data_IF_155486365226
#
_entry.id   IF_155486365226
#
_cell.length_a   1.000
_cell.length_b   1.000
_cell.length_c   1.000
_cell.angle_alpha   90.00
_cell.angle_beta   90.00
_cell.angle_gamma   90.00
#
_symmetry.space_group_name_H-M   'P 1'
#
loop_
_entity.id
_entity.type
_entity.pdbx_description
1 polymer ?
#
# COMPACT_ATOMS: atom_id res chain seq x y z
N UNK A 1 0.57 22.79 6.92
CA UNK A 1 -0.06 22.65 8.42
C UNK A 1 1.47 23.32 8.54
N UNK A 2 1.62 24.35 9.83
CA UNK A 2 2.33 25.41 10.56
C UNK A 2 2.93 24.23 11.72
N UNK A 3 4.14 24.02 11.61
CA UNK A 3 4.77 23.37 12.21
C UNK A 3 5.53 24.50 13.53
N UNK A 4 4.81 24.32 14.46
CA UNK A 4 4.60 24.73 15.83
C UNK A 4 5.85 24.57 16.56
N UNK A 5 7.20 25.24 17.17
CA UNK A 5 8.35 24.99 18.14
C UNK A 5 9.43 24.67 17.52
N UNK A 6 10.02 25.56 16.47
CA UNK A 6 11.28 25.33 16.80
C UNK A 6 11.51 26.25 18.22
N UNK A 7 11.82 25.82 19.06
CA UNK A 7 12.63 26.29 19.95
C UNK A 7 13.39 27.29 19.26
N UNK A 8 13.82 28.51 20.01
CA UNK A 8 14.69 29.72 19.97
C UNK A 8 15.91 29.11 20.72
N UNK A 9 17.33 28.53 19.08
CA UNK A 9 18.55 28.21 19.59
C UNK A 9 19.44 29.23 20.49
N UNK A 10 19.33 28.72 21.36
CA UNK A 10 20.35 29.52 22.49
C UNK A 10 21.50 28.64 22.20
N UNK A 11 22.37 29.64 22.06
CA UNK A 11 24.13 29.10 21.62
C UNK A 11 24.91 29.93 20.76
N UNK A 12 26.00 29.80 20.63
CA UNK A 12 26.96 30.57 19.83
C UNK A 12 26.90 29.96 18.44
N UNK A 13 27.09 30.47 17.78
CA UNK A 13 27.46 30.12 16.22
C UNK A 13 28.29 30.62 15.77
N UNK A 14 29.86 29.92 15.34
CA UNK A 14 30.86 30.18 15.08
C UNK A 14 31.06 29.16 13.91
N UNK A 15 32.04 30.00 12.44
CA UNK A 15 32.32 29.29 11.34
C UNK A 15 30.99 28.69 10.49
N UNK A 16 30.08 29.91 10.56
CA UNK A 16 29.43 29.50 9.40
C UNK A 16 29.76 29.11 7.88
N UNK A 17 29.08 27.98 7.43
CA UNK A 17 30.00 28.02 5.83
C UNK A 17 28.74 27.54 5.10
N UNK A 18 28.49 27.76 4.05
CA UNK A 18 27.52 27.44 2.91
C UNK A 18 28.23 26.84 1.79
N UNK A 19 27.65 25.95 1.20
CA UNK A 19 28.08 24.76 -0.27
C UNK A 19 26.81 24.94 -1.11
N UNK A 20 27.22 24.85 -2.14
CA UNK A 20 26.51 24.53 -3.54
C UNK A 20 26.12 23.01 -3.43
N UNK A 21 26.36 22.51 -2.76
CA UNK A 21 26.17 20.63 -2.78
C UNK A 21 25.73 20.16 -1.43
N UNK A 22 25.28 19.17 -1.59
CA UNK A 22 25.00 18.20 -0.22
C UNK A 22 26.51 17.40 0.40
N UNK A 23 27.00 17.95 1.48
CA UNK A 23 28.23 17.33 2.03
C UNK A 23 27.72 15.82 2.35
N UNK A 24 28.33 15.02 1.45
CA UNK A 24 28.87 13.49 2.97
C UNK A 24 28.93 13.27 4.15
N UNK A 25 28.10 12.67 4.85
CA UNK A 25 28.77 12.75 6.13
C UNK A 25 30.20 12.38 6.90
N UNK A 26 31.06 12.30 5.74
CA UNK A 26 32.53 11.89 5.86
C UNK A 26 33.62 13.13 5.96
N UNK A 27 32.47 14.45 4.82
CA UNK A 27 32.93 15.86 4.67
C UNK A 27 32.91 16.37 5.72
N UNK A 28 31.26 16.41 6.32
CA UNK A 28 30.61 16.96 7.36
C UNK A 28 31.64 16.83 8.13
N UNK A 29 32.18 15.79 8.73
CA UNK A 29 32.65 14.91 9.82
C UNK A 29 34.43 15.43 10.10
N UNK A 30 35.19 15.68 8.83
CA UNK A 30 36.21 16.01 8.24
C UNK A 30 36.10 17.62 9.22
N UNK A 31 34.82 18.41 8.25
CA UNK A 31 34.87 20.27 8.36
C UNK A 31 35.14 20.27 10.17
N UNK A 32 34.40 19.54 10.99
CA UNK A 32 34.08 19.55 12.39
C UNK A 32 35.39 19.04 13.28
N UNK A 33 36.60 18.83 12.62
CA UNK A 33 37.81 18.57 13.54
C UNK A 33 38.52 19.93 12.73
N UNK A 34 39.14 20.95 14.38
CA UNK A 34 39.82 21.86 14.34
C UNK A 34 41.00 21.45 14.07
N UNK A 35 41.51 20.68 13.58
CA UNK A 35 43.07 20.37 12.78
C UNK A 35 43.57 20.55 11.77
N UNK A 36 44.48 21.61 11.93
CA UNK A 36 44.93 21.96 10.70
C UNK A 36 46.33 21.06 9.57
N UNK A 37 45.55 21.05 8.61
CA UNK A 37 45.96 19.83 7.66
C UNK A 37 47.67 20.29 7.62
N UNK A 38 48.53 21.39 8.12
CA UNK A 38 49.61 21.67 7.82
C UNK A 38 50.20 21.18 9.02
N UNK A 39 49.77 20.98 10.58
CA UNK A 39 50.06 20.39 11.46
C UNK A 39 49.89 18.58 11.26
N UNK A 40 49.14 18.37 10.87
CA UNK A 40 49.22 16.80 10.34
C UNK A 40 50.20 16.63 9.14
N UNK A 41 50.80 17.07 8.21
CA UNK A 41 51.62 17.04 7.51
C UNK A 41 52.79 16.60 8.13
N UNK A 42 53.10 17.44 9.04
CA UNK A 42 54.47 17.20 9.96
C UNK A 42 54.51 16.34 10.87
N UNK A 43 53.10 15.56 10.79
CA UNK A 43 53.39 14.18 12.21
C UNK A 43 54.21 12.56 10.93
N UNK A 44 54.18 12.25 12.04
CA UNK A 44 54.63 10.96 10.85
C UNK A 44 53.18 10.12 10.51
N UNK A 45 53.03 9.40 9.08
CA UNK A 45 51.80 9.22 8.68
C UNK A 45 51.33 8.10 9.77
N UNK A 46 51.45 7.05 10.62
CA UNK A 46 51.57 6.13 10.87
C UNK A 46 50.76 6.39 12.19
N UNK A 47 50.75 7.54 12.86
CA UNK A 47 49.87 8.61 13.74
C UNK A 47 48.37 9.32 13.51
N UNK A 48 48.32 9.05 12.41
CA UNK A 48 46.80 9.70 12.22
C UNK A 48 45.77 9.22 12.17
N UNK A 49 44.55 9.00 12.52
CA UNK A 49 43.42 9.05 12.85
C UNK A 49 42.77 8.62 11.20
N UNK A 50 41.94 7.33 11.28
CA UNK A 50 41.64 7.45 9.84
C UNK A 50 40.34 8.45 9.37
N UNK A 51 40.42 9.39 10.55
CA UNK A 51 39.47 10.71 10.13
C UNK A 51 40.51 11.16 9.38
N UNK A 52 41.45 11.85 10.03
CA UNK A 52 42.69 12.90 9.69
C UNK A 52 43.80 12.09 8.54
N UNK A 53 43.25 10.82 7.90
CA UNK A 53 44.09 10.76 6.59
C UNK A 53 43.10 10.59 5.73
N UNK A 54 41.56 10.24 5.93
CA UNK A 54 40.44 11.31 4.88
C UNK A 54 40.39 12.55 4.88
N UNK A 55 40.57 13.34 5.24
CA UNK A 55 40.71 14.43 5.29
C UNK A 55 42.01 15.27 4.48
N UNK A 56 43.18 14.86 4.89
CA UNK A 56 44.39 14.87 3.75
C UNK A 56 43.99 14.05 2.58
N UNK A 57 43.92 13.14 2.70
CA UNK A 57 43.01 12.08 1.17
C UNK A 57 42.19 13.15 0.26
N UNK A 58 41.23 13.87 0.79
CA UNK A 58 40.06 14.70 0.39
C UNK A 58 41.00 15.90 -0.19
N UNK A 59 41.81 16.78 0.26
CA UNK A 59 42.61 17.86 0.32
C UNK A 59 43.37 17.49 -0.79
N UNK A 60 44.86 16.38 -0.84
CA UNK A 60 44.78 15.81 -1.46
C UNK A 60 44.48 15.85 -3.14
N UNK A 61 43.40 15.10 -3.37
CA UNK A 61 42.33 14.97 -4.01
C UNK A 61 42.04 16.54 -4.93
N UNK A 62 41.53 17.51 -4.23
CA UNK A 62 40.94 18.67 -4.45
C UNK A 62 42.47 19.24 -5.40
N UNK A 63 43.57 19.39 -4.67
CA UNK A 63 44.86 20.23 -5.03
C UNK A 63 45.55 19.11 -6.53
N UNK A 64 45.79 18.06 -6.34
CA UNK A 64 46.14 17.15 -7.23
C UNK A 64 46.36 17.44 -9.16
N UNK A 65 47.33 18.38 -9.49
CA UNK A 65 47.50 18.32 -11.23
C UNK A 65 47.94 17.24 -11.68
N UNK A 66 48.53 16.41 -10.90
CA UNK A 66 48.74 14.57 -11.14
C UNK A 66 47.94 14.67 -12.87
N UNK A 67 48.83 15.04 -13.86
CA UNK A 67 48.35 14.78 -15.24
C UNK A 67 47.23 13.08 -15.29
N UNK A 68 47.63 12.11 -14.27
CA UNK A 68 47.49 10.40 -14.60
C UNK A 68 46.53 10.50 -13.26
N UNK A 69 46.46 11.30 -12.73
CA UNK A 69 45.24 11.40 -11.40
C UNK A 69 43.95 12.07 -11.72
N UNK A 70 43.94 13.15 -12.57
CA UNK A 70 43.10 13.99 -12.31
C UNK A 70 42.32 13.71 -13.60
N UNK A 71 42.38 12.98 -14.53
CA UNK A 71 41.34 12.69 -15.24
C UNK A 71 40.35 11.71 -14.85
N UNK A 72 40.92 11.25 -13.85
CA UNK A 72 40.17 9.94 -13.17
C UNK A 72 39.11 10.25 -12.19
N UNK A 73 40.03 11.05 -11.00
CA UNK A 73 38.93 12.10 -10.66
C UNK A 73 38.07 13.09 -11.36
N UNK A 74 38.20 13.76 -12.18
CA UNK A 74 37.12 14.37 -12.79
C UNK A 74 35.73 13.24 -13.29
N UNK A 75 36.39 12.24 -13.49
CA UNK A 75 34.89 11.32 -14.19
C UNK A 75 34.59 11.06 -12.69
N UNK A 76 35.21 10.79 -11.96
CA UNK A 76 34.65 10.72 -10.54
C UNK A 76 33.94 11.54 -10.02
N UNK A 77 34.04 12.74 -9.98
CA UNK A 77 33.15 13.75 -9.73
C UNK A 77 31.50 13.53 -10.57
N UNK A 78 32.40 13.95 -11.81
CA UNK A 78 31.31 14.04 -12.84
C UNK A 78 30.14 12.55 -12.23
N UNK A 79 30.31 11.23 -12.72
CA UNK A 79 29.65 10.27 -11.74
C UNK A 79 28.79 10.33 -10.86
N UNK A 80 29.60 10.75 -9.54
CA UNK A 80 29.41 11.60 -7.93
C UNK A 80 28.06 12.25 -8.54
N UNK A 81 28.29 13.89 -9.37
CA UNK A 81 26.90 14.64 -9.45
C UNK A 81 25.71 13.94 -10.56
N UNK A 82 25.92 13.29 -11.37
CA UNK A 82 24.86 12.21 -12.21
C UNK A 82 24.38 11.38 -11.35
N UNK A 83 25.01 10.75 -10.65
CA UNK A 83 24.13 9.80 -8.73
C UNK A 83 23.26 10.89 -8.11
N UNK A 84 23.59 11.80 -8.03
CA UNK A 84 23.14 13.06 -6.90
C UNK A 84 21.95 13.33 -7.93
N UNK A 85 22.20 13.64 -9.36
CA UNK A 85 20.68 14.18 -9.51
C UNK A 85 20.11 13.05 -9.82
N UNK A 86 20.46 12.24 -10.34
CA UNK A 86 19.52 10.66 -9.99
C UNK A 86 18.91 10.93 -8.91
N UNK A 87 19.20 10.47 -7.63
CA UNK A 87 18.54 10.96 -6.44
C UNK A 87 17.83 11.42 -6.31
N UNK A 88 18.32 12.84 -6.86
CA UNK A 88 17.15 13.51 -6.43
C UNK A 88 15.88 13.90 -7.61
N UNK A 89 15.96 12.83 -8.88
CA UNK A 89 14.59 12.80 -9.26
C UNK A 89 14.18 11.52 -8.86
N UNK A 90 14.51 10.47 -8.37
CA UNK A 90 13.88 9.49 -7.89
C UNK A 90 12.40 9.90 -6.28
N UNK A 91 11.28 9.61 -6.83
CA UNK A 91 9.99 9.97 -6.02
C UNK A 91 10.52 9.14 -4.70
N UNK A 92 10.26 9.84 -3.59
CA UNK A 92 10.54 9.16 -2.26
C UNK A 92 9.13 9.06 -1.56
N UNK A 93 9.02 7.84 -0.87
CA UNK A 93 7.87 7.91 0.21
C UNK A 93 7.83 7.33 1.44
N UNK A 94 7.11 7.77 2.29
CA UNK A 94 7.39 7.78 3.60
C UNK A 94 7.06 6.33 3.76
N UNK A 95 7.88 5.24 4.56
CA UNK A 95 7.69 3.74 5.20
C UNK A 95 8.08 4.04 6.50
N UNK A 96 7.27 3.21 6.65
CA UNK A 96 6.79 2.67 8.38
C UNK A 96 8.17 2.00 8.86
N UNK A 97 9.00 2.16 9.91
CA UNK A 97 10.06 1.87 10.70
C UNK A 97 10.13 1.57 11.33
N UNK A 98 10.37 0.51 11.83
CA UNK A 98 10.66 -0.21 13.91
C UNK A 98 11.28 0.95 14.36
N UNK A 99 11.41 1.28 15.45
CA UNK A 99 12.13 2.22 16.49
C UNK A 99 12.51 1.32 17.20
N UNK A 100 13.89 2.17 17.44
CA UNK A 100 15.39 0.97 18.39
C UNK A 100 14.82 0.33 19.52
N UNK A 101 14.00 1.53 19.69
CA UNK A 101 13.46 0.92 21.49
C UNK A 101 11.37 1.35 21.25
N UNK A 102 10.73 0.62 21.65
CA UNK A 102 9.51 0.73 21.24
C UNK A 102 9.08 1.57 22.42
N UNK A 103 7.99 2.21 21.75
CA UNK A 103 7.29 3.67 22.67
C UNK A 103 6.49 2.78 24.31
N UNK A 104 6.48 2.64 25.04
CA UNK A 104 5.58 2.08 26.02
C UNK A 104 4.47 2.31 26.18
N UNK A 105 2.83 1.31 25.81
CA UNK A 105 2.15 1.54 25.73
C UNK A 105 1.45 1.32 27.17
N UNK A 106 0.33 2.03 27.43
CA UNK A 106 -0.20 1.77 28.59
C UNK A 106 -2.10 1.41 27.99
N UNK A 107 -2.48 0.65 28.77
CA UNK A 107 -3.76 0.58 29.32
C UNK A 107 -4.60 2.03 29.82
N UNK A 108 -5.86 2.80 28.57
CA UNK A 108 -5.86 3.99 28.94
C UNK A 108 -7.00 3.58 30.06
N UNK A 109 -6.97 4.63 31.20
CA UNK A 109 -8.08 4.54 32.25
C UNK A 109 -9.28 4.93 31.80
N UNK A 110 -10.54 4.58 31.59
CA UNK A 110 -11.66 5.06 30.70
C UNK A 110 -11.23 5.75 29.18
N UNK A 111 -10.42 4.91 28.72
CA UNK A 111 -10.04 5.63 27.31
C UNK A 111 -10.17 6.92 27.25
N UNK A 112 -9.17 7.70 28.53
CA UNK A 112 -8.77 9.01 28.28
C UNK A 112 -7.04 8.87 28.19
N UNK A 113 -6.87 9.48 26.70
CA UNK A 113 -5.35 9.57 26.49
C UNK A 113 -3.89 9.98 27.38
N UNK A 114 -4.68 11.16 28.52
CA UNK A 114 -3.85 11.35 29.74
C UNK A 114 -3.42 11.14 30.54
N UNK A 115 -4.47 9.61 31.27
CA UNK A 115 -4.59 8.81 32.30
C UNK A 115 -3.91 7.32 31.51
N UNK A 116 -3.00 7.19 31.60
CA UNK A 116 -1.66 5.85 31.25
C UNK A 116 -2.32 4.90 32.25
N UNK A 117 -2.56 3.70 32.56
CA UNK A 117 -2.89 2.97 33.27
C UNK A 117 -2.33 1.56 33.19
N UNK A 118 -2.13 0.71 33.47
CA UNK A 118 -1.06 -0.40 33.18
C UNK A 118 -0.54 -0.82 31.86
N UNK A 119 0.96 -0.62 31.64
CA UNK A 119 1.75 -0.84 30.54
C UNK A 119 1.57 -2.55 30.44
N UNK A 120 1.19 -2.38 29.35
CA UNK A 120 1.53 -3.37 28.04
C UNK A 120 1.99 -3.80 27.03
N UNK A 121 2.48 -5.22 26.66
CA UNK A 121 3.15 -5.33 25.78
C UNK A 121 2.77 -5.63 24.32
N UNK A 122 2.80 -5.71 23.15
CA UNK A 122 2.42 -6.01 21.54
C UNK A 122 1.96 -7.77 22.11
N UNK A 123 0.75 -8.05 21.84
CA UNK A 123 0.20 -9.12 21.83
C UNK A 123 -0.79 -9.52 20.94
N UNK A 124 -1.05 -10.90 20.97
CA UNK A 124 -2.62 -10.86 19.73
C UNK A 124 -3.07 -11.75 20.97
N UNK A 125 -4.86 -11.71 20.30
CA UNK A 125 -5.97 -12.39 21.38
C UNK A 125 -5.84 -13.49 20.75
N UNK A 126 -5.60 -14.23 22.81
CA UNK A 126 -4.70 -15.58 22.21
C UNK A 126 -6.00 -16.70 22.53
N UNK A 127 -7.55 -16.42 22.51
CA UNK A 127 -8.47 -16.80 21.80
C UNK A 127 -8.46 -17.55 20.48
N UNK A 128 -7.96 -16.71 19.98
CA UNK A 128 -7.87 -16.90 18.07
C UNK A 128 -6.63 -17.82 17.80
N UNK A 129 -5.44 -17.79 18.21
CA UNK A 129 -4.44 -18.45 17.83
C UNK A 129 -3.29 -18.34 18.76
N UNK A 130 -2.20 -19.12 19.14
CA UNK A 130 -1.34 -19.12 19.75
C UNK A 130 -0.02 -18.18 19.08
N UNK A 131 0.39 -17.00 19.95
CA UNK A 131 1.70 -16.75 19.54
C UNK A 131 2.94 -17.94 19.28
N UNK A 132 3.92 -17.79 17.97
CA UNK A 132 4.67 -18.27 17.63
C UNK A 132 5.86 -17.70 18.32
N UNK A 133 6.29 -18.48 19.32
CA UNK A 133 7.64 -17.43 19.89
C UNK A 133 8.74 -17.02 18.62
N UNK A 134 9.06 -18.12 17.58
CA UNK A 134 10.06 -17.66 16.71
C UNK A 134 9.66 -16.28 15.89
N UNK A 135 8.34 -15.91 16.25
CA UNK A 135 8.09 -14.31 15.36
C UNK A 135 8.39 -13.23 16.31
N UNK A 136 9.15 -12.38 15.35
CA UNK A 136 9.42 -10.97 16.30
C UNK A 136 8.18 -10.04 16.85
N UNK A 137 8.43 -9.88 18.01
CA UNK A 137 7.16 -8.93 18.81
C UNK A 137 6.80 -7.62 17.87
N UNK A 138 6.84 -7.46 16.72
CA UNK A 138 6.82 -6.12 15.71
C UNK A 138 5.40 -5.93 14.70
N UNK A 139 5.43 -5.45 14.28
CA UNK A 139 4.43 -5.64 12.67
C UNK A 139 4.46 -6.76 12.15
N UNK A 140 5.59 -7.12 11.55
CA UNK A 140 6.27 -8.39 11.03
C UNK A 140 6.10 -9.63 11.21
N UNK A 141 5.98 -10.40 12.58
CA UNK A 141 5.37 -11.29 13.36
C UNK A 141 3.90 -11.00 13.39
N UNK A 142 3.08 -10.10 13.64
CA UNK A 142 1.81 -9.38 13.57
C UNK A 142 1.33 -10.26 12.14
N UNK A 143 2.08 -9.99 11.70
CA UNK A 143 1.80 -9.88 9.44
C UNK A 143 1.81 -11.95 9.47
N UNK A 144 3.15 -12.38 9.56
CA UNK A 144 3.35 -13.73 10.07
C UNK A 144 2.07 -14.54 10.67
N UNK A 145 1.73 -14.15 11.90
CA UNK A 145 0.90 -14.77 12.55
C UNK A 145 -0.27 -14.48 11.98
N UNK A 146 -1.04 -13.62 11.21
CA UNK A 146 -2.06 -13.80 10.41
C UNK A 146 -2.11 -14.34 9.32
N UNK A 147 -1.50 -14.85 8.63
CA UNK A 147 -1.28 -15.42 7.30
C UNK A 147 -0.46 -16.95 7.87
N UNK A 148 -0.83 -17.59 9.15
CA UNK A 148 -0.25 -18.77 9.62
C UNK A 148 -1.42 -19.74 9.60
N UNK A 149 -0.95 -21.12 9.28
CA UNK A 149 -2.04 -22.30 8.83
C UNK A 149 -2.60 -22.86 9.94
N UNK A 150 -2.40 -22.39 11.65
CA UNK A 150 -3.12 -22.60 12.37
C UNK A 150 -4.00 -21.52 12.77
N UNK A 151 -4.06 -19.95 11.41
CA UNK A 151 -4.82 -18.80 12.00
C UNK A 151 -6.40 -19.09 11.57
N UNK A 152 -7.58 -19.54 12.10
CA UNK A 152 -8.55 -20.18 11.90
C UNK A 152 -9.19 -19.14 10.84
N UNK A 153 -9.49 -17.49 10.69
CA UNK A 153 -10.34 -16.78 10.31
C UNK A 153 -9.57 -15.88 8.92
N UNK A 154 -8.37 -15.41 8.56
CA UNK A 154 -7.88 -14.94 7.37
C UNK A 154 -8.35 -16.01 6.41
N UNK A 155 -8.33 -17.01 6.15
CA UNK A 155 -7.86 -17.61 4.81
C UNK A 155 -9.65 -17.61 4.71
N UNK A 156 -10.39 -18.20 5.73
CA UNK A 156 -11.82 -18.10 5.90
C UNK A 156 -12.61 -16.78 5.31
N UNK A 157 -12.27 -15.84 5.45
CA UNK A 157 -13.00 -14.28 5.63
C UNK A 157 -12.41 -13.90 4.06
N UNK A 158 -11.49 -14.30 3.66
CA UNK A 158 -11.20 -13.71 2.41
C UNK A 158 -11.39 -14.62 1.27
N UNK A 159 -11.24 -15.99 1.81
CA UNK A 159 -12.64 -16.78 0.68
C UNK A 159 -13.75 -16.43 0.62
N UNK A 160 -14.55 -16.26 1.75
CA UNK A 160 -15.94 -15.84 1.73
C UNK A 160 -16.18 -14.30 0.99
N UNK A 161 -15.56 -13.47 1.23
CA UNK A 161 -15.62 -12.55 0.25
C UNK A 161 -14.83 -12.40 -0.99
N UNK A 162 -14.06 -13.36 -1.67
CA UNK A 162 -14.32 -13.66 -3.56
C UNK A 162 -15.44 -14.34 -3.86
N UNK A 163 -15.72 -15.38 -2.67
CA UNK A 163 -16.97 -15.94 -2.83
C UNK A 163 -18.39 -15.30 -3.72
N UNK A 164 -18.81 -14.15 -1.99
CA UNK A 164 -19.53 -12.93 -2.65
C UNK A 164 -19.24 -12.37 -3.58
N UNK A 165 -17.67 -12.08 -4.25
CA UNK A 165 -17.64 -11.10 -5.33
C UNK A 165 -18.05 -11.81 -6.58
N UNK A 166 -18.41 -13.18 -6.27
CA UNK A 166 -18.82 -14.38 -7.67
C UNK A 166 -20.37 -14.59 -7.47
N UNK A 167 -21.24 -14.61 -6.39
CA UNK A 167 -21.77 -15.49 -6.29
C UNK A 167 -23.12 -14.17 -5.72
N UNK A 168 -22.77 -12.99 -5.22
CA UNK A 168 -23.28 -11.95 -5.12
C UNK A 168 -23.56 -12.00 -3.32
N UNK A 169 -23.78 -13.13 -2.75
CA UNK A 169 -23.71 -13.47 -1.33
C UNK A 169 -22.82 -14.44 -0.56
N UNK A 170 -22.22 -14.08 0.45
CA UNK A 170 -20.93 -15.04 1.18
C UNK A 170 -21.86 -15.89 1.56
N UNK A 171 -20.44 -17.52 1.79
CA UNK A 171 -21.14 -18.61 2.22
C UNK A 171 -21.51 -18.15 3.90
N UNK A 172 -20.71 -16.81 4.42
CA UNK A 172 -21.25 -16.05 5.57
C UNK A 172 -21.69 -14.92 4.91
N UNK A 173 -23.03 -14.71 5.49
CA UNK A 173 -23.64 -13.27 5.01
C UNK A 173 -23.11 -12.08 5.63
N UNK A 174 -22.40 -12.28 6.65
CA UNK A 174 -21.93 -11.22 7.51
C UNK A 174 -20.53 -11.51 7.38
N UNK A 175 -20.27 -10.96 5.96
CA UNK A 175 -18.84 -10.70 5.58
C UNK A 175 -18.09 -10.18 6.59
N UNK A 176 -18.20 -9.19 7.23
CA UNK A 176 -17.41 -8.25 8.13
C UNK A 176 -17.71 -8.81 9.47
N UNK A 177 -18.42 -9.63 9.94
CA UNK A 177 -18.54 -10.26 11.03
C UNK A 177 -18.35 -12.04 11.39
N UNK A 178 -17.48 -12.23 11.62
CA UNK A 178 -17.74 -14.49 11.54
C UNK A 178 -16.97 -14.48 12.91
N UNK A 179 -17.90 -13.59 13.85
CA UNK A 179 -17.72 -13.80 15.68
C UNK A 179 -19.12 -14.67 15.87
N UNK A 180 -19.68 -14.13 17.18
CA UNK A 180 -20.62 -15.15 17.84
C UNK A 180 -21.54 -14.56 17.44
N UNK A 181 -21.90 -13.17 16.85
CA UNK A 181 -23.18 -12.13 16.74
C UNK A 181 -23.43 -12.41 15.12
N UNK A 182 -22.32 -12.60 14.41
CA UNK A 182 -22.35 -13.16 13.19
C UNK A 182 -23.16 -14.11 12.58
N UNK A 183 -23.36 -14.13 11.23
CA UNK A 183 -24.44 -15.48 10.67
C UNK A 183 -23.33 -16.83 10.53
N UNK A 184 -24.19 -17.94 11.08
CA UNK A 184 -23.57 -18.75 10.45
C UNK A 184 -23.28 -19.29 9.44
N UNK A 185 -21.89 -20.18 8.75
CA UNK A 185 -22.20 -20.30 7.12
C UNK A 185 -23.53 -21.44 6.56
N UNK A 186 -23.39 -21.02 5.48
CA UNK A 186 -24.85 -22.13 5.03
C UNK A 186 -23.77 -23.16 4.28
N UNK A 187 -22.86 -23.55 4.71
CA UNK A 187 -21.67 -24.70 3.56
C UNK A 187 -20.60 -24.52 4.47
N UNK A 188 -20.46 -24.65 5.75
CA UNK A 188 -19.32 -24.86 6.29
C UNK A 188 -18.23 -25.50 5.72
N UNK A 189 -18.40 -26.51 5.73
CA UNK A 189 -17.03 -27.63 4.74
C UNK A 189 -17.12 -27.26 3.50
N UNK A 190 -17.60 -26.51 2.81
CA UNK A 190 -16.67 -25.91 1.50
C UNK A 190 -16.17 -24.79 1.78
N UNK A 191 -16.93 -23.72 2.79
CA UNK A 191 -15.57 -23.01 2.94
C UNK A 191 -14.37 -22.96 3.73
N UNK A 192 -14.62 -24.58 4.81
CA UNK A 192 -13.07 -25.08 5.06
C UNK A 192 -12.57 -25.54 4.32
N UNK A 193 -13.17 -26.28 3.46
CA UNK A 193 -12.60 -26.96 1.98
C UNK A 193 -11.54 -25.61 1.09
N UNK A 194 -12.45 -24.68 0.89
CA UNK A 194 -11.86 -23.68 0.16
C UNK A 194 -10.59 -22.65 0.91
N UNK A 195 -11.01 -23.10 2.52
CA UNK A 195 -10.01 -21.98 2.96
C UNK A 195 -8.47 -22.95 3.23
N UNK A 196 -8.41 -23.96 3.34
CA UNK A 196 -7.47 -25.07 3.01
C UNK A 196 -7.03 -25.56 2.17
N UNK A 197 -7.54 -25.15 0.83
CA UNK A 197 -6.52 -25.10 -0.29
C UNK A 197 -6.42 -23.52 -1.00
N UNK A 198 -6.82 -22.82 -0.65
CA UNK A 198 -6.05 -21.75 -0.38
C UNK A 198 -5.10 -21.36 0.18
N UNK A 199 -4.84 -21.69 1.32
CA UNK A 199 -4.02 -21.55 1.87
C UNK A 199 -2.51 -22.63 1.20
N UNK A 200 -2.49 -23.74 1.23
CA UNK A 200 -1.92 -25.09 0.51
C UNK A 200 -1.47 -24.72 -0.84
N UNK A 201 -1.96 -23.19 -1.46
CA UNK A 201 -1.99 -22.99 -2.81
C UNK A 201 -0.87 -21.86 -2.68
N UNK A 202 -0.67 -21.11 -1.72
CA UNK A 202 0.66 -20.31 -1.64
C UNK A 202 -0.36 -18.90 -1.43
N UNK A 203 -1.92 -19.11 -1.05
CA UNK A 203 -2.34 -18.14 -1.27
C UNK A 203 -2.68 -17.70 -2.61
N UNK A 204 -2.73 -18.91 -3.31
CA UNK A 204 -2.98 -18.10 -5.12
C UNK A 204 -4.30 -17.78 -5.34
N UNK A 205 -4.52 -16.76 -5.18
CA UNK A 205 -6.11 -15.78 -5.78
C UNK A 205 -6.39 -16.11 -6.59
N UNK A 206 -5.58 -16.18 -8.11
CA UNK A 206 -6.27 -16.47 -9.56
C UNK A 206 -6.32 -18.29 -9.15
N UNK A 207 -5.77 -19.19 -9.00
CA UNK A 207 -6.03 -20.26 -8.93
C UNK A 207 -7.28 -20.65 -7.95
N UNK A 208 -7.66 -20.06 -6.82
CA UNK A 208 -8.97 -19.57 -6.29
C UNK A 208 -10.40 -19.46 -6.92
N UNK A 209 -10.05 -18.23 -7.35
CA UNK A 209 -11.05 -17.69 -8.43
C UNK A 209 -11.26 -18.42 -9.62
N UNK A 210 -10.16 -18.80 -10.17
CA UNK A 210 -10.75 -20.13 -11.47
C UNK A 210 -10.97 -21.65 -10.74
N UNK A 211 -10.99 -21.98 -9.33
CA UNK A 211 -11.61 -22.95 -8.84
C UNK A 211 -12.87 -23.05 -8.88
N UNK A 212 -13.15 -22.17 -8.01
CA UNK A 212 -14.60 -21.36 -8.36
C UNK A 212 -15.40 -21.03 -9.59
N UNK A 213 -14.82 -20.71 -10.45
CA UNK A 213 -15.82 -20.47 -11.93
C UNK A 213 -15.80 -21.24 -12.78
N UNK A 214 -14.94 -22.30 -12.14
CA UNK A 214 -15.37 -23.52 -13.47
C UNK A 214 -15.56 -24.45 -12.51
N UNK A 215 -16.31 -24.64 -11.01
CA UNK A 215 -17.45 -25.48 -10.63
C UNK A 215 -18.74 -25.52 -11.74
N UNK A 216 -19.11 -26.77 -11.19
CA UNK A 216 -20.39 -27.03 -11.72
C UNK A 216 -21.47 -25.99 -11.38
N UNK A 217 -21.44 -25.86 -9.38
CA UNK A 217 -22.39 -25.07 -9.14
C UNK A 217 -22.18 -23.41 -9.90
N UNK A 218 -20.91 -22.99 -9.91
CA UNK A 218 -21.02 -22.04 -10.64
C UNK A 218 -21.73 -21.25 -11.99
N UNK A 219 -21.17 -22.78 -12.89
CA UNK A 219 -21.72 -22.86 -13.95
C UNK A 219 -23.42 -23.32 -14.58
N UNK A 220 -24.02 -23.41 -13.46
CA UNK A 220 -25.16 -23.49 -13.70
C UNK A 220 -26.03 -22.69 -14.17
N UNK A 221 -27.64 -23.19 -14.51
CA UNK A 221 -27.84 -22.03 -15.46
C UNK A 221 -28.98 -20.61 -14.35
N UNK A 222 -29.05 -20.07 -14.78
CA UNK A 222 -29.38 -18.53 -13.91
C UNK A 222 -30.76 -18.49 -13.67
N UNK A 223 -31.57 -19.31 -14.49
CA UNK A 223 -33.13 -18.77 -14.32
C UNK A 223 -33.59 -19.56 -13.54
N UNK A 224 -34.39 -18.90 -13.55
CA UNK A 224 -35.14 -19.29 -11.64
C UNK A 224 -36.83 -19.16 -11.85
N UNK A 225 -37.29 -20.56 -11.25
CA UNK A 225 -39.09 -20.78 -10.87
C UNK A 225 -39.37 -19.71 -9.94
N UNK A 226 -40.90 -19.25 -10.16
CA UNK A 226 -41.61 -18.18 -9.16
C UNK A 226 -41.22 -19.26 -7.47
N UNK A 227 -41.54 -20.38 -7.87
CA UNK A 227 -41.47 -21.47 -6.76
C UNK A 227 -39.83 -21.32 -6.04
N UNK A 228 -39.10 -21.64 -6.60
CA UNK A 228 -37.50 -21.56 -6.58
C UNK A 228 -37.43 -19.88 -5.91
N UNK A 229 -37.80 -18.95 -6.30
CA UNK A 229 -37.59 -17.36 -6.01
C UNK A 229 -38.60 -17.27 -4.74
N UNK A 230 -39.46 -18.35 -4.25
CA UNK A 230 -39.98 -17.72 -2.76
C UNK A 230 -39.49 -18.78 -1.57
N UNK A 231 -38.75 -19.95 -1.88
CA UNK A 231 -38.48 -21.44 -1.68
C UNK A 231 -36.82 -20.58 -1.00
N UNK A 232 -36.40 -20.22 -2.39
CA UNK A 232 -34.92 -19.44 -1.91
C UNK A 232 -34.34 -18.25 -2.90
N UNK A 233 -35.16 -17.11 -2.22
CA UNK A 233 -34.81 -15.79 -2.67
C UNK A 233 -33.33 -15.25 -2.97
N UNK A 234 -32.35 -15.56 -2.31
CA UNK A 234 -31.04 -15.28 -2.14
C UNK A 234 -30.14 -16.44 -2.79
N UNK A 235 -30.74 -17.42 -3.18
CA UNK A 235 -29.57 -18.75 -3.73
C UNK A 235 -28.86 -19.29 -2.34
N UNK A 236 -29.21 -19.02 -1.18
CA UNK A 236 -28.66 -20.08 -0.50
C UNK A 236 -27.88 -21.26 -0.21
N UNK A 237 -29.12 -22.04 -0.95
CA UNK A 237 -28.54 -23.47 -1.27
C UNK A 237 -27.96 -23.84 -2.64
N UNK A 238 -27.39 -22.75 -3.26
CA UNK A 238 -26.75 -23.14 -4.46
C UNK A 238 -26.98 -23.66 -5.61
N UNK A 239 -28.64 -23.27 -5.65
CA UNK A 239 -29.35 -24.34 -6.70
C UNK A 239 -29.76 -23.47 -7.76
N UNK A 240 -28.87 -22.50 -8.24
CA UNK A 240 -29.13 -21.92 -9.90
C UNK A 240 -27.63 -21.03 -9.60
N UNK A 241 -27.63 -20.79 -10.54
CA UNK A 241 -26.18 -19.87 -10.86
C UNK A 241 -26.55 -18.73 -10.40
N UNK A 242 -25.11 -17.80 -10.50
CA UNK A 242 -25.48 -16.07 -9.62
C UNK A 242 -25.97 -15.72 -11.00
N UNK A 243 -27.33 -15.07 -10.19
CA UNK A 243 -27.61 -13.79 -11.18
C UNK A 243 -27.59 -12.20 -10.06
N UNK A 244 -26.63 -11.75 -10.33
CA UNK A 244 -26.36 -10.20 -9.93
C UNK A 244 -25.54 -9.15 -10.77
N UNK A 245 -26.39 -7.60 -10.83
CA UNK A 245 -25.68 -6.94 -11.24
C UNK A 245 -24.03 -7.02 -11.37
N UNK A 246 -23.13 -6.55 -12.45
CA UNK A 246 -21.90 -6.49 -12.27
C UNK A 246 -21.89 -4.95 -11.55
N UNK A 247 -20.41 -5.09 -10.87
CA UNK A 247 -19.96 -3.46 -10.67
C UNK A 247 -20.03 -2.58 -11.88
N UNK A 248 -19.87 -1.45 -11.95
CA UNK A 248 -19.98 -0.28 -12.45
C UNK A 248 -18.26 -0.27 -13.35
N UNK A 249 -17.02 -0.76 -12.71
CA UNK A 249 -15.92 -0.60 -13.39
C UNK A 249 -15.43 -2.30 -14.35
N UNK A 250 -16.21 -3.32 -13.84
CA UNK A 250 -16.51 -4.20 -15.02
C UNK A 250 -17.61 -4.46 -16.30
N UNK A 251 -18.60 -3.42 -15.75
CA UNK A 251 -19.56 -2.88 -17.08
C UNK A 251 -18.62 -2.04 -18.06
N UNK A 252 -17.93 -1.10 -17.80
CA UNK A 252 -16.70 -0.29 -18.85
C UNK A 252 -15.70 -1.66 -19.09
N UNK A 253 -15.32 -2.06 -17.80
CA UNK A 253 -14.23 -2.90 -18.81
C UNK A 253 -14.62 -4.13 -19.81
N UNK A 254 -16.09 -4.37 -19.90
CA UNK A 254 -16.68 -5.46 -20.35
C UNK A 254 -16.89 -4.75 -21.48
N UNK A 255 -17.17 -3.48 -21.85
CA UNK A 255 -17.53 -2.62 -22.87
C UNK A 255 -16.11 -2.52 -23.42
N UNK A 256 -15.21 -1.82 -23.40
CA UNK A 256 -13.85 -1.68 -23.84
C UNK A 256 -13.59 -3.19 -24.38
N UNK A 257 -13.11 -4.54 -23.86
CA UNK A 257 -12.91 -5.52 -23.89
C UNK A 257 -13.88 -5.93 -25.45
N UNK A 258 -15.23 -5.80 -25.51
CA UNK A 258 -16.26 -6.17 -26.40
C UNK A 258 -15.97 -5.42 -27.57
N UNK A 259 -15.62 -4.63 -27.41
CA UNK A 259 -15.16 -3.28 -28.61
C UNK A 259 -14.34 -3.23 -29.36
N UNK A 260 -13.07 -3.90 -28.26
CA UNK A 260 -11.87 -4.22 -29.20
C UNK A 260 -10.81 -3.20 -28.82
N UNK A 261 -11.04 -2.13 -27.88
CA UNK A 261 -10.60 -0.75 -27.85
C UNK A 261 -9.86 -1.08 -25.93
N UNK A 262 -9.89 -1.82 -25.84
CA UNK A 262 -9.05 -1.74 -24.16
C UNK A 262 -7.87 -2.20 -24.37
N UNK A 263 -7.36 -1.67 -23.81
CA UNK A 263 -5.29 -0.94 -23.77
C UNK A 263 -4.96 -1.97 -22.51
N UNK A 264 -4.26 -3.00 -22.45
CA UNK A 264 -3.83 -3.83 -21.45
C UNK A 264 -2.22 -3.57 -21.20
N UNK A 265 -2.07 -2.27 -20.58
CA UNK A 265 -0.92 -1.31 -20.01
C UNK A 265 -1.53 -1.44 -18.42
N UNK A 266 -0.02 -2.45 -17.75
CA UNK A 266 0.07 -2.60 -16.62
C UNK A 266 0.44 -1.27 -15.80
N UNK A 267 -0.03 -0.78 -14.74
CA UNK A 267 0.55 -0.08 -13.80
C UNK A 267 0.59 1.64 -14.72
N UNK A 268 1.64 2.43 -14.13
CA UNK A 268 1.46 3.74 -14.42
C UNK A 268 0.89 5.24 -13.94
N UNK A 269 0.61 6.30 -14.48
CA UNK A 269 -0.17 7.09 -13.75
C UNK A 269 -1.65 6.71 -14.08
N UNK A 270 -2.57 7.72 -13.58
CA UNK A 270 -4.03 6.83 -13.41
C UNK A 270 -4.22 8.13 -14.85
N UNK A 271 -5.08 7.52 -15.02
CA UNK A 271 -5.85 8.10 -16.61
C UNK A 271 -7.28 8.88 -16.36
N UNK A 272 -7.60 9.60 -17.30
CA UNK A 272 -9.20 10.52 -17.10
C UNK A 272 -9.49 9.84 -18.44
N UNK A 273 -10.72 9.03 -18.99
CA UNK A 273 -11.59 8.82 -19.60
C UNK A 273 -12.29 9.95 -19.61
N UNK A 274 -13.45 9.59 -21.35
CA UNK A 274 -14.17 10.96 -21.60
C UNK A 274 -15.36 11.07 -20.31
N UNK A 275 -15.19 12.31 -19.97
CA UNK A 275 -16.45 12.42 -19.50
C UNK A 275 -17.10 13.72 -19.69
N UNK A 276 -18.60 14.46 -20.01
CA UNK A 276 -19.31 15.66 -20.26
C UNK A 276 -18.05 16.73 -19.60
N UNK A 277 -18.23 17.93 -20.42
CA UNK A 277 -17.63 19.48 -20.12
C UNK A 277 -18.08 19.54 -18.38
N UNK A 278 -17.49 20.92 -17.87
CA UNK A 278 -18.25 21.46 -17.18
C UNK A 278 -17.67 20.96 -15.51
N UNK A 279 -18.22 19.49 -15.43
CA UNK A 279 -18.54 19.09 -14.42
C UNK A 279 -17.35 18.66 -13.11
N UNK A 280 -16.42 19.07 -13.07
CA UNK A 280 -15.20 19.47 -12.51
C UNK A 280 -15.57 21.24 -12.47
N UNK A 281 -15.58 22.05 -12.85
CA UNK A 281 -15.84 23.61 -12.51
C UNK A 281 -16.57 23.90 -11.83
N UNK A 282 -17.88 22.56 -11.61
CA UNK A 282 -19.08 22.94 -10.50
C UNK A 282 -18.47 22.90 -9.34
N UNK A 283 -17.26 22.24 -8.57
CA UNK A 283 -16.58 21.96 -7.62
C UNK A 283 -15.30 22.24 -7.47
N UNK A 284 -14.53 22.85 -8.40
CA UNK A 284 -13.34 23.51 -8.11
C UNK A 284 -12.57 23.92 -9.68
N UNK A 285 -12.24 25.19 -9.35
CA UNK A 285 -11.19 26.14 -10.62
C UNK A 285 -10.36 25.14 -11.78
N UNK A 286 -10.12 24.34 -11.84
CA UNK A 286 -9.13 23.19 -12.19
C UNK A 286 -9.85 22.16 -13.50
N UNK A 287 -9.58 22.56 -14.04
CA UNK A 287 -9.88 21.84 -15.70
C UNK A 287 -9.38 20.31 -15.46
N UNK A 288 -10.83 19.44 -16.31
CA UNK A 288 -10.48 17.93 -16.35
C UNK A 288 -9.53 17.99 -17.15
N UNK A 289 -8.01 16.89 -17.16
CA UNK A 289 -7.22 16.88 -17.98
C UNK A 289 -8.13 15.56 -18.74
N UNK A 290 -8.49 15.50 -20.04
CA UNK A 290 -8.78 14.12 -20.63
C UNK A 290 -7.69 13.60 -21.50
N UNK A 291 -7.60 12.38 -21.06
CA UNK A 291 -6.45 11.73 -22.05
C UNK A 291 -6.95 11.40 -23.02
N UNK A 292 -6.29 11.77 -24.40
CA UNK A 292 -6.44 12.06 -25.63
C UNK A 292 -5.94 10.89 -26.43
N UNK A 293 -5.16 9.90 -25.91
CA UNK A 293 -4.41 8.97 -26.49
C UNK A 293 -5.26 7.78 -26.06
N UNK A 294 -4.41 6.41 -25.74
CA UNK A 294 -4.89 5.10 -25.62
C UNK A 294 -5.18 5.11 -23.89
N UNK A 295 -4.84 5.78 -23.27
CA UNK A 295 -5.15 6.12 -21.97
C UNK A 295 -6.60 6.16 -21.62
N UNK A 296 -7.32 6.82 -23.02
CA UNK A 296 -8.82 6.56 -23.09
C UNK A 296 -9.54 5.27 -22.80
N UNK A 297 -8.64 4.24 -22.61
CA UNK A 297 -9.17 3.18 -23.00
C UNK A 297 -8.50 2.06 -22.23
N UNK A 298 -8.16 2.64 -21.00
CA UNK A 298 -7.33 1.46 -20.25
C UNK A 298 -8.03 0.95 -19.33
N UNK A 299 -8.53 0.25 -18.63
CA UNK A 299 -8.82 -0.52 -17.52
C UNK A 299 -9.11 0.46 -16.77
N UNK A 300 -10.48 0.12 -15.74
CA UNK A 300 -11.21 1.19 -15.39
C UNK A 300 -10.63 1.53 -13.73
N UNK A 301 -9.84 0.05 -13.73
CA UNK A 301 -8.91 -0.08 -12.51
C UNK A 301 -7.77 1.43 -12.49
N UNK A 302 -7.91 2.01 -13.57
CA UNK A 302 -6.37 3.05 -13.79
C UNK A 302 -7.34 4.32 -13.89
N UNK A 303 -8.36 4.10 -13.87
CA UNK A 303 -9.12 5.84 -13.82
C UNK A 303 -9.02 6.65 -12.43
N UNK A 304 -8.67 7.76 -13.24
CA UNK A 304 -8.66 8.94 -12.06
C UNK A 304 -9.90 8.68 -11.10
N UNK A 305 -10.13 8.62 -9.86
CA UNK A 305 -11.25 8.80 -9.02
C UNK A 305 -10.94 10.37 -7.95
N UNK A 306 -11.66 11.52 -8.45
CA UNK A 306 -11.68 12.88 -7.63
C UNK A 306 -13.05 12.16 -6.48
N UNK A 307 -12.45 13.31 -4.88
CA UNK A 307 -13.02 12.56 -4.12
C UNK A 307 -14.61 13.18 -3.92
N UNK A 308 -14.55 14.16 -4.93
CA UNK A 308 -16.08 15.41 -4.98
C UNK A 308 -16.80 15.02 -6.44
N UNK A 309 -16.02 14.79 -7.03
CA UNK A 309 -16.55 14.00 -8.13
C UNK A 309 -16.57 12.97 -9.23
N UNK A 310 -17.24 12.12 -8.72
CA UNK A 310 -17.02 10.48 -9.63
C UNK A 310 -16.99 10.50 -10.90
N UNK A 311 -16.62 9.66 -11.34
CA UNK A 311 -16.86 9.49 -12.81
C UNK A 311 -18.33 9.37 -13.75
N UNK A 312 -18.88 10.18 -14.25
CA UNK A 312 -20.44 9.63 -13.81
C UNK A 312 -20.79 8.65 -14.88
N UNK A 313 -20.18 7.97 -15.69
CA UNK A 313 -20.28 6.47 -16.19
C UNK A 313 -20.08 5.75 -14.78
N UNK A 314 -19.56 5.61 -14.01
CA UNK A 314 -19.46 5.05 -12.54
C UNK A 314 -20.94 5.29 -11.88
N UNK A 315 -21.10 6.64 -11.66
CA UNK A 315 -22.55 6.81 -11.05
C UNK A 315 -23.43 6.39 -11.61
N UNK A 316 -23.97 6.56 -13.02
CA UNK A 316 -24.69 5.84 -13.68
C UNK A 316 -24.85 4.32 -13.89
N UNK A 317 -23.95 3.92 -13.13
CA UNK A 317 -23.58 2.41 -12.80
C UNK A 317 -23.71 1.75 -11.21
N UNK A 318 -24.39 2.63 -10.33
CA UNK A 318 -23.94 2.53 -8.78
C UNK A 318 -22.56 2.36 -8.59
N UNK A 319 -21.38 2.82 -8.61
CA UNK A 319 -20.35 2.39 -8.62
C UNK A 319 -19.77 2.85 -6.73
N UNK A 320 -19.50 2.78 -6.04
CA UNK A 320 -19.78 3.27 -4.92
C UNK A 320 -18.69 4.00 -4.67
N UNK A 321 -19.44 5.33 -4.26
CA UNK A 321 -18.84 6.83 -3.89
C UNK A 321 -17.94 6.56 -2.44
N UNK A 322 -17.24 7.54 -2.33
CA UNK A 322 -16.01 7.64 -0.99
C UNK A 322 -16.78 8.14 0.03
N UNK A 323 -18.08 8.60 -0.25
CA UNK A 323 -19.01 9.02 0.67
C UNK A 323 -19.57 7.79 1.17
N UNK A 324 -19.96 6.67 0.60
CA UNK A 324 -20.61 5.60 0.70
C UNK A 324 -19.61 4.84 1.28
N UNK A 325 -18.79 4.26 2.52
CA UNK A 325 -17.82 3.32 2.37
C UNK A 325 -18.40 2.41 3.09
N UNK A 326 -18.18 1.30 1.99
CA UNK A 326 -17.99 0.20 2.25
C UNK A 326 -19.30 -0.94 3.09
N UNK A 327 -20.44 -0.86 2.59
CA UNK A 327 -21.59 -1.43 2.81
C UNK A 327 -21.56 -2.06 1.53
N UNK A 328 -21.36 -4.13 1.63
CA UNK A 328 -21.54 -4.62 0.63
C UNK A 328 -22.87 -4.74 0.46
N UNK A 329 -23.64 -4.59 1.40
CA UNK A 329 -25.39 -5.11 0.91
C UNK A 329 -25.84 -3.74 1.26
N UNK A 330 -25.32 -2.36 0.52
CA UNK A 330 -26.31 -1.75 -0.32
C UNK A 330 -26.49 -1.83 -1.57
N UNK A 331 -26.05 -2.55 -2.17
CA UNK A 331 -25.84 -3.32 -3.91
C UNK A 331 -27.08 -4.47 -3.88
N UNK A 332 -27.46 -4.78 -2.94
CA UNK A 332 -28.59 -6.07 -2.74
C UNK A 332 -30.11 -5.80 -2.63
N UNK A 333 -30.08 -4.31 -2.48
CA UNK A 333 -31.63 -3.63 -1.58
C UNK A 333 -32.43 -3.06 -3.19
N UNK A 334 -32.06 -2.88 -4.22
CA UNK A 334 -33.06 -2.47 -4.79
C UNK A 334 -32.82 -3.19 -6.44
N UNK A 335 -34.39 -3.77 -6.54
CA UNK A 335 -34.46 -4.64 -7.88
C UNK A 335 -35.91 -4.27 -6.99
#
# INVERSE_FOLDING_TARGET
GRSAMAGEFEGALDEFRVYDRVLTSEEISALSEPVSVQDLLVREKNSWTPRQLHVVRTMFKSLTEDPRIRPALLQWHEAQKQLSACKQTLPTVMVMEEMEAPRPTHILLRGQYDQPGKAVDPAVPGFISKWNEDYPANRLGLAQWLVSDSHPLTARVFVNRVWQMLFGQGLVETAEDFGVQGASPTHLELLDWLAVDFIKSGWDVKRLVKSIVTSATYRQQSDVSPEMLEWDPENKWLARGPQKRLPAHFVRDQLLELSGLKVDIIGGPPVFPYQPDDLWGEVSRKTYPESKDAGRYRRSLYTYFKRTVAPPLMQTFDAADRHLSCHPNLLHHRL
#
